data_IF_578874538670
#
_entry.id   IF_578874538670
#
_cell.length_a   1.000
_cell.length_b   1.000
_cell.length_c   1.000
_cell.angle_alpha   90.00
_cell.angle_beta   90.00
_cell.angle_gamma   90.00
#
_symmetry.space_group_name_H-M   'P 1'
#
loop_
_entity.id
_entity.type
_entity.pdbx_description
1 polymer ?
#
# COMPACT_ATOMS: atom_id res chain seq x y z
N UNK A 1 -3.47 21.94 -3.17
CA UNK A 1 -4.43 20.69 -3.66
C UNK A 1 -5.11 20.53 -2.70
N UNK A 2 -6.41 20.05 -2.62
CA UNK A 2 -7.14 19.76 -1.31
C UNK A 2 -6.73 19.14 0.24
N UNK A 3 -6.18 18.10 -0.31
CA UNK A 3 -5.38 17.27 0.74
C UNK A 3 -3.79 18.06 1.18
N UNK A 4 -3.29 19.47 0.68
CA UNK A 4 -2.16 19.99 1.14
C UNK A 4 -2.12 20.50 2.29
N UNK A 5 -1.48 20.62 2.88
CA UNK A 5 -0.93 21.60 4.20
C UNK A 5 0.36 21.71 4.42
N UNK A 6 0.91 23.07 5.26
CA UNK A 6 1.98 23.34 6.04
C UNK A 6 2.36 21.98 6.64
N UNK A 7 3.59 21.70 6.96
CA UNK A 7 4.21 20.76 7.26
C UNK A 7 5.33 21.27 8.66
N UNK A 8 5.54 20.84 9.94
CA UNK A 8 6.35 20.76 10.97
C UNK A 8 7.37 19.97 10.16
N UNK A 9 8.80 20.13 9.89
CA UNK A 9 9.87 19.02 9.67
C UNK A 9 11.17 19.52 9.99
N UNK A 10 11.67 18.54 10.79
CA UNK A 10 12.63 18.73 11.88
C UNK A 10 13.66 17.45 11.33
N UNK A 11 14.95 18.05 10.69
CA UNK A 11 16.25 17.41 10.38
C UNK A 11 17.02 17.27 11.64
N UNK A 12 17.36 15.82 11.97
CA UNK A 12 18.37 15.30 12.87
C UNK A 12 19.66 14.78 12.26
N UNK A 13 20.80 15.10 12.98
CA UNK A 13 21.94 14.58 12.32
C UNK A 13 22.80 15.56 11.89
N UNK A 14 24.03 15.38 11.16
CA UNK A 14 24.92 15.76 10.22
C UNK A 14 25.60 14.83 9.18
N UNK A 15 25.41 15.39 7.94
CA UNK A 15 26.55 14.56 7.07
C UNK A 15 27.79 14.44 7.27
N UNK A 16 27.96 13.69 7.18
CA UNK A 16 29.38 12.93 7.40
C UNK A 16 30.80 13.84 6.44
N UNK A 17 31.70 14.25 7.20
CA UNK A 17 32.47 14.45 6.41
C UNK A 17 32.95 14.33 4.61
N UNK A 18 33.04 13.05 4.58
CA UNK A 18 32.88 12.46 3.44
C UNK A 18 31.91 12.31 2.09
N UNK A 19 30.88 12.51 3.30
CA UNK A 19 29.21 12.89 2.36
C UNK A 19 29.16 14.25 1.82
N UNK A 20 29.95 14.22 0.97
CA UNK A 20 29.80 16.13 0.84
C UNK A 20 28.79 16.24 -0.63
N UNK A 21 28.57 15.18 -1.35
CA UNK A 21 26.56 15.42 -2.13
C UNK A 21 25.81 15.81 -1.25
N UNK A 22 25.52 14.76 -0.01
CA UNK A 22 24.73 15.08 0.83
C UNK A 22 24.54 16.02 1.50
N UNK A 23 25.66 16.72 1.83
CA UNK A 23 25.64 18.08 2.66
C UNK A 23 25.27 19.61 1.79
N UNK A 24 25.09 19.11 0.42
CA UNK A 24 24.36 20.11 -0.53
C UNK A 24 22.79 19.72 -0.23
N UNK A 25 22.91 18.31 -0.72
CA UNK A 25 21.34 18.02 -1.04
C UNK A 25 20.41 18.22 0.40
N UNK A 26 20.93 17.89 1.30
CA UNK A 26 20.17 18.48 2.65
C UNK A 26 20.15 19.84 2.95
N UNK A 27 20.83 20.49 2.54
CA UNK A 27 20.76 22.36 2.68
C UNK A 27 19.64 22.99 1.83
N UNK A 28 20.16 21.80 0.34
CA UNK A 28 18.63 22.35 -0.71
C UNK A 28 17.60 22.32 -0.54
N UNK A 29 17.67 20.69 0.27
CA UNK A 29 16.09 20.06 0.86
C UNK A 29 15.51 21.02 1.74
N UNK A 30 16.04 21.08 2.25
CA UNK A 30 15.75 22.04 3.80
C UNK A 30 15.03 23.38 3.13
N UNK A 31 16.13 24.06 2.12
CA UNK A 31 15.63 25.16 1.66
C UNK A 31 14.09 25.55 0.79
N UNK A 32 14.43 23.81 -0.28
CA UNK A 32 12.75 23.72 -0.79
C UNK A 32 11.78 23.46 -0.17
N UNK A 33 11.55 23.03 1.04
CA UNK A 33 10.65 23.22 2.47
C UNK A 33 10.37 24.51 2.75
N UNK A 34 10.98 25.10 3.50
CA UNK A 34 10.62 26.72 3.17
C UNK A 34 10.58 27.79 2.35
N UNK A 35 10.84 27.41 0.94
CA UNK A 35 10.34 28.02 0.09
C UNK A 35 8.87 27.94 -0.41
N UNK A 36 7.91 26.53 -0.41
CA UNK A 36 7.01 25.91 -0.81
C UNK A 36 6.35 26.06 0.64
N UNK A 37 6.80 26.79 1.78
CA UNK A 37 5.78 27.54 2.93
C UNK A 37 6.04 26.10 3.96
N UNK A 38 6.54 25.34 4.53
CA UNK A 38 6.78 24.36 5.20
C UNK A 38 7.81 25.64 6.44
N UNK A 39 7.50 25.22 7.79
CA UNK A 39 8.61 25.45 9.03
C UNK A 39 9.57 24.27 8.99
N UNK A 40 11.06 24.28 8.75
CA UNK A 40 11.51 24.28 9.34
C UNK A 40 12.66 24.03 10.43
N UNK A 41 12.33 23.12 11.60
CA UNK A 41 13.17 23.26 13.28
C UNK A 41 14.45 22.64 13.22
N UNK A 42 15.03 23.44 14.36
CA UNK A 42 16.04 22.76 14.43
C UNK A 42 15.77 21.88 15.91
N UNK A 43 14.92 22.28 16.99
CA UNK A 43 14.51 21.61 18.17
C UNK A 43 13.02 21.86 17.86
N UNK A 44 11.94 20.67 18.14
CA UNK A 44 10.95 20.60 18.71
C UNK A 44 10.02 19.74 20.18
N UNK A 45 9.18 20.45 20.80
CA UNK A 45 8.64 19.32 21.62
C UNK A 45 7.59 18.96 21.37
N UNK A 46 7.01 18.29 20.36
CA UNK A 46 6.38 17.53 20.32
C UNK A 46 5.72 17.36 18.67
N UNK A 47 5.69 18.42 18.26
CA UNK A 47 4.43 18.75 16.82
C UNK A 47 5.84 18.77 15.88
N UNK A 48 5.98 17.23 14.95
CA UNK A 48 6.53 16.88 14.00
C UNK A 48 6.37 16.36 13.15
N UNK A 49 5.43 16.64 11.66
CA UNK A 49 5.29 16.37 10.77
C UNK A 49 5.85 15.70 9.90
N UNK A 50 6.92 15.53 10.14
CA UNK A 50 8.08 14.84 8.84
C UNK A 50 9.46 14.98 9.99
N UNK A 51 10.11 13.74 10.34
CA UNK A 51 11.47 13.85 10.51
C UNK A 51 12.58 13.19 9.94
N UNK A 52 13.17 14.19 9.16
CA UNK A 52 14.47 13.92 8.56
C UNK A 52 15.85 13.45 8.98
N UNK A 53 16.24 12.16 9.00
CA UNK A 53 17.55 11.72 9.52
C UNK A 53 18.44 11.56 8.75
N UNK A 54 19.33 12.42 9.70
CA UNK A 54 20.86 12.36 8.12
C UNK A 54 21.90 11.41 8.97
N UNK A 55 22.26 10.39 8.04
CA UNK A 55 23.10 9.21 8.49
C UNK A 55 23.98 9.12 7.71
N UNK A 56 25.20 8.31 7.92
CA UNK A 56 26.43 8.04 6.98
C UNK A 56 26.16 6.57 6.82
N UNK A 57 26.49 6.02 5.65
CA UNK A 57 26.61 4.57 4.79
C UNK A 57 27.68 4.54 4.56
N UNK A 58 28.85 3.60 5.61
CA UNK A 58 29.91 3.42 4.94
C UNK A 58 30.51 3.33 3.84
N UNK A 59 31.05 3.75 3.32
CA UNK A 59 32.13 3.15 1.77
C UNK A 59 32.65 1.75 1.97
N UNK A 60 32.79 1.17 0.88
CA UNK A 60 33.74 -0.23 0.43
C UNK A 60 33.51 -1.26 -0.30
N UNK A 61 34.15 -2.00 -0.37
CA UNK A 61 34.05 -2.90 -1.52
C UNK A 61 32.88 -3.71 -1.11
N UNK A 62 32.25 -4.28 -0.24
CA UNK A 62 30.93 -4.76 0.07
C UNK A 62 29.87 -4.58 -0.60
N UNK A 63 28.62 -5.26 -1.17
CA UNK A 63 27.72 -4.70 -0.93
C UNK A 63 26.66 -3.47 -0.64
N UNK A 64 26.35 -2.52 -0.99
CA UNK A 64 25.59 -1.98 0.13
C UNK A 64 24.34 -2.34 1.11
N UNK A 65 23.88 -3.30 0.91
CA UNK A 65 23.18 -3.72 2.38
C UNK A 65 23.88 -4.43 2.90
N UNK A 66 25.35 -4.58 2.80
CA UNK A 66 26.16 -5.25 4.00
C UNK A 66 26.67 -3.90 5.10
N UNK A 67 26.59 -3.16 4.11
CA UNK A 67 27.36 -1.74 4.57
C UNK A 67 26.29 -1.02 5.51
N UNK A 68 24.96 -1.23 5.57
CA UNK A 68 24.54 -0.43 6.31
C UNK A 68 24.47 -1.05 8.22
N UNK A 69 24.51 -0.14 8.95
CA UNK A 69 24.91 -0.32 9.79
C UNK A 69 23.91 -1.25 10.91
N UNK A 70 23.78 -1.58 11.56
CA UNK A 70 23.12 -2.76 12.62
C UNK A 70 23.30 -1.84 13.78
N UNK A 71 21.81 -1.52 14.50
CA UNK A 71 22.01 -0.81 15.38
C UNK A 71 21.08 -0.90 16.57
N UNK A 72 21.10 -1.47 18.38
CA UNK A 72 20.15 -1.46 18.88
C UNK A 72 20.08 -0.70 20.41
N UNK A 73 19.33 0.14 20.57
CA UNK A 73 18.28 0.43 19.07
C UNK A 73 18.80 0.78 17.85
N UNK A 74 17.91 0.78 17.28
CA UNK A 74 18.03 1.62 15.54
C UNK A 74 18.25 2.90 15.59
N UNK A 75 18.87 3.34 14.62
CA UNK A 75 18.65 4.78 14.23
C UNK A 75 17.30 5.71 14.88
N UNK A 76 16.43 5.18 13.81
CA UNK A 76 15.25 5.81 14.20
C UNK A 76 14.62 5.84 15.29
N UNK A 77 14.52 4.50 15.90
CA UNK A 77 13.98 4.51 17.42
C UNK A 77 14.74 5.38 18.52
N UNK A 78 16.23 5.09 18.32
CA UNK A 78 17.17 6.35 18.84
C UNK A 78 17.14 7.54 19.06
N UNK A 79 17.16 8.21 17.49
CA UNK A 79 17.21 9.69 17.42
C UNK A 79 15.72 10.07 17.84
N UNK A 80 14.61 9.67 17.88
CA UNK A 80 12.66 9.82 18.32
C UNK A 80 12.98 10.19 19.94
N UNK A 81 13.89 8.54 20.39
CA UNK A 81 14.19 8.73 21.87
C UNK A 81 14.61 10.33 21.91
N UNK A 82 15.71 11.30 21.76
CA UNK A 82 17.01 11.80 21.89
C UNK A 82 15.73 13.09 21.80
N UNK A 83 14.97 13.28 21.27
CA UNK A 83 14.35 14.17 20.91
C UNK A 83 12.83 13.87 21.43
N UNK A 84 12.48 13.28 22.09
CA UNK A 84 10.99 13.51 22.65
C UNK A 84 10.38 12.85 21.90
N UNK A 85 10.31 12.69 20.47
CA UNK A 85 9.46 12.11 19.66
C UNK A 85 9.05 10.60 20.15
N UNK A 86 7.77 10.31 19.26
CA UNK A 86 6.97 9.39 19.45
C UNK A 86 7.78 8.23 18.66
N UNK A 87 8.07 6.99 19.04
CA UNK A 87 9.06 5.84 17.39
C UNK A 87 8.12 5.26 16.73
N UNK A 88 8.60 5.30 15.41
CA UNK A 88 7.17 4.46 14.85
C UNK A 88 6.32 5.37 13.68
N UNK A 89 6.54 6.39 13.88
CA UNK A 89 5.32 7.24 12.59
C UNK A 89 5.66 7.48 11.28
N UNK A 90 4.93 6.47 10.37
CA UNK A 90 5.24 6.63 8.75
C UNK A 90 6.38 7.70 8.53
N UNK A 91 5.92 8.99 9.08
CA UNK A 91 6.60 10.51 9.05
C UNK A 91 8.00 10.50 9.59
N UNK A 92 9.10 9.12 9.81
CA UNK A 92 10.50 9.32 9.78
C UNK A 92 10.84 8.83 8.64
N UNK A 93 11.90 10.02 8.15
CA UNK A 93 12.51 9.32 6.49
C UNK A 93 14.19 9.20 6.65
N UNK A 94 14.70 8.35 6.62
CA UNK A 94 16.39 8.11 6.90
C UNK A 94 16.84 8.89 5.64
N UNK A 95 18.30 9.81 5.50
CA UNK A 95 18.58 10.00 4.11
C UNK A 95 20.34 9.88 4.04
N UNK A 96 20.63 9.10 3.47
CA UNK A 96 22.24 8.88 3.04
C UNK A 96 22.72 9.26 2.00
N UNK A 97 23.81 9.04 1.91
CA UNK A 97 24.86 8.91 0.98
C UNK A 97 25.61 7.91 0.35
N UNK A 98 25.17 6.97 -0.94
CA UNK A 98 25.61 6.03 -1.33
C UNK A 98 26.72 5.94 -2.62
N UNK A 99 27.64 5.49 -2.81
CA UNK A 99 28.51 6.13 -4.03
C UNK A 99 28.35 4.99 -5.18
N UNK A 100 26.77 4.22 -4.81
CA UNK A 100 25.91 3.55 -6.16
C UNK A 100 24.98 4.24 -6.94
N UNK A 101 25.05 4.30 -8.47
CA UNK A 101 23.59 4.75 -9.33
C UNK A 101 22.16 3.82 -9.03
N UNK A 102 21.34 3.81 -8.84
CA UNK A 102 20.35 3.19 -8.31
C UNK A 102 19.09 3.44 -9.57
N UNK A 103 19.02 4.76 -10.14
CA UNK A 103 18.38 4.24 -10.85
C UNK A 103 18.04 3.44 -12.35
N UNK A 104 19.25 2.94 -12.55
CA UNK A 104 19.63 1.61 -13.58
C UNK A 104 19.25 0.08 -12.63
N UNK A 105 18.51 0.26 -11.73
CA UNK A 105 18.70 -0.82 -10.44
C UNK A 105 17.60 -2.11 -11.38
N UNK A 106 17.14 -3.12 -11.51
CA UNK A 106 15.95 -4.12 -11.21
C UNK A 106 15.13 -3.53 -10.23
N UNK A 107 13.78 -3.60 -10.33
CA UNK A 107 12.66 -2.88 -9.20
C UNK A 107 13.28 -4.00 -8.13
N UNK A 108 13.18 -5.37 -8.16
CA UNK A 108 13.75 -6.54 -7.02
C UNK A 108 14.89 -6.28 -6.13
N UNK A 109 16.06 -6.02 -7.08
CA UNK A 109 17.35 -5.34 -6.92
C UNK A 109 16.76 -4.18 -5.70
N UNK A 110 16.23 -3.06 -6.04
CA UNK A 110 16.40 -1.58 -5.23
C UNK A 110 15.02 -1.90 -4.15
N UNK A 111 14.80 -2.77 -4.31
CA UNK A 111 13.45 -2.98 -3.10
C UNK A 111 14.04 -3.22 -2.34
N UNK A 112 15.30 -4.74 -2.72
CA UNK A 112 15.99 -5.17 -1.45
C UNK A 112 17.15 -4.01 -0.96
N UNK A 113 17.44 -3.51 -1.69
CA UNK A 113 18.06 -2.51 -1.02
C UNK A 113 17.70 -1.49 0.03
N UNK A 114 16.44 -1.31 -0.42
CA UNK A 114 15.60 0.37 0.30
C UNK A 114 14.99 -0.71 1.37
N UNK A 115 14.59 -1.81 1.66
CA UNK A 115 14.42 -2.75 2.49
C UNK A 115 15.12 -2.87 3.48
N UNK A 116 16.59 -3.64 3.30
CA UNK A 116 17.56 -3.83 4.44
C UNK A 116 18.15 -2.07 4.65
N UNK A 117 17.69 -0.86 4.41
CA UNK A 117 17.97 0.08 4.93
C UNK A 117 16.73 0.80 6.01
N UNK A 118 15.86 0.31 5.40
CA UNK A 118 14.49 0.93 6.15
C UNK A 118 14.69 -0.31 7.42
N UNK A 119 15.03 -1.99 7.37
CA UNK A 119 15.03 -2.48 8.23
C UNK A 119 16.08 -2.08 9.51
N UNK A 120 17.32 -2.40 8.58
CA UNK A 120 18.91 -1.77 10.33
C UNK A 120 18.46 -0.81 10.62
N UNK A 121 18.01 0.69 10.13
CA UNK A 121 17.91 2.14 10.40
C UNK A 121 16.18 2.17 11.24
N UNK A 122 15.30 1.22 10.96
CA UNK A 122 13.69 1.28 11.88
C UNK A 122 13.08 2.44 11.05
N UNK A 123 13.46 2.85 9.47
CA UNK A 123 12.50 3.79 9.15
C UNK A 123 11.88 3.33 7.98
N UNK A 124 10.95 3.92 7.97
CA UNK A 124 9.66 3.71 6.88
C UNK A 124 9.83 4.00 5.73
N UNK A 125 10.80 5.01 5.55
CA UNK A 125 11.36 5.60 4.40
C UNK A 125 12.85 5.83 4.30
N UNK A 126 13.41 5.79 3.29
CA UNK A 126 14.55 6.35 2.89
C UNK A 126 14.95 6.91 1.52
N UNK A 127 15.92 8.07 1.86
CA UNK A 127 16.40 8.84 0.82
C UNK A 127 17.57 8.10 0.13
N UNK A 128 18.12 8.07 -0.48
CA UNK A 128 19.59 7.56 -0.92
C UNK A 128 19.91 8.29 -1.98
N UNK A 129 21.15 9.54 -1.69
CA UNK A 129 21.61 10.37 -2.79
C UNK A 129 22.97 9.65 -3.09
N UNK A 130 23.05 9.71 -4.71
CA UNK A 130 24.52 9.24 -5.44
C UNK A 130 25.73 10.18 -4.78
N UNK A 131 27.12 9.35 -4.83
CA UNK A 131 28.03 10.36 -4.25
C UNK A 131 28.33 11.81 -5.52
N UNK A 132 27.60 11.36 -6.53
CA UNK A 132 28.16 12.71 -7.29
C UNK A 132 26.49 13.59 -7.61
N UNK A 133 26.04 13.16 -6.54
CA UNK A 133 24.93 14.62 -6.06
C UNK A 133 23.78 14.69 -7.80
N UNK A 134 23.67 13.41 -8.65
CA UNK A 134 23.33 13.37 -9.77
C UNK A 134 21.63 12.51 -9.77
N UNK A 135 21.83 11.89 -8.76
CA UNK A 135 20.12 11.40 -8.15
C UNK A 135 19.76 11.49 -6.83
N UNK A 136 18.27 11.32 -6.69
CA UNK A 136 18.18 11.02 -5.45
C UNK A 136 17.09 9.71 -5.13
N UNK A 137 17.02 9.15 -5.00
CA UNK A 137 15.87 7.85 -5.12
C UNK A 137 15.02 7.34 -3.61
N UNK A 138 13.65 7.78 -3.46
CA UNK A 138 13.25 7.80 -2.50
C UNK A 138 12.47 6.11 -2.05
N UNK A 139 13.01 5.51 -1.23
CA UNK A 139 12.34 4.10 -1.19
C UNK A 139 11.05 3.98 -0.12
N UNK A 140 10.13 3.43 -0.19
CA UNK A 140 9.19 2.86 0.74
C UNK A 140 8.69 1.68 0.76
N UNK A 141 8.21 1.49 2.29
CA UNK A 141 7.61 -0.13 2.86
C UNK A 141 7.34 -1.12 1.55
N UNK A 142 5.97 -0.21 0.38
CA UNK A 142 5.24 -0.46 -0.26
C UNK A 142 5.87 -1.20 -1.76
N UNK A 143 7.58 -0.85 -1.24
CA UNK A 143 8.56 -1.41 -2.68
C UNK A 143 8.45 -0.13 -3.45
N UNK A 144 8.18 0.85 -3.13
CA UNK A 144 8.48 2.09 -4.06
C UNK A 144 10.12 2.58 -4.36
N UNK A 145 10.37 2.98 -5.71
CA UNK A 145 11.90 3.87 -5.33
C UNK A 145 11.84 4.69 -6.87
N UNK A 146 11.44 5.75 -6.63
CA UNK A 146 11.27 6.61 -7.68
C UNK A 146 12.31 7.17 -7.35
N UNK A 147 13.53 7.46 -8.56
CA UNK A 147 14.79 8.31 -8.54
C UNK A 147 14.93 9.55 -9.63
N UNK A 148 14.50 10.56 -8.57
CA UNK A 148 14.65 11.86 -9.51
C UNK A 148 16.50 12.24 -10.10
N UNK A 149 16.16 12.18 -10.99
CA UNK A 149 17.98 13.02 -11.35
C UNK A 149 17.55 14.47 -12.25
N UNK A 150 16.68 15.22 -11.49
CA UNK A 150 16.89 16.60 -11.73
C UNK A 150 16.20 17.42 -10.86
N UNK A 151 16.59 18.60 -10.38
CA UNK A 151 15.95 19.86 -9.59
C UNK A 151 15.45 18.40 -8.18
N UNK A 152 16.37 17.84 -7.83
CA UNK A 152 16.47 16.33 -7.04
C UNK A 152 15.59 17.10 -5.54
N UNK A 153 16.04 18.33 -4.67
CA UNK A 153 15.76 18.32 -3.68
C UNK A 153 14.36 19.03 -3.68
N UNK A 154 13.84 19.76 -4.69
CA UNK A 154 12.29 19.70 -4.93
C UNK A 154 11.47 18.68 -5.22
N UNK A 155 11.96 17.64 -6.13
CA UNK A 155 11.08 16.81 -6.69
C UNK A 155 11.15 15.21 -5.23
N UNK A 156 12.01 15.58 -4.26
CA UNK A 156 11.99 14.49 -3.25
C UNK A 156 10.91 15.05 -2.01
N UNK A 157 11.44 16.84 -1.87
CA UNK A 157 10.48 17.22 -0.71
C UNK A 157 9.07 17.32 -1.56
N UNK A 158 8.38 17.29 -2.79
CA UNK A 158 7.48 17.22 -3.08
C UNK A 158 6.90 15.69 -2.82
N UNK A 159 7.37 14.43 -2.89
CA UNK A 159 7.23 13.30 -2.62
C UNK A 159 7.06 12.89 -1.16
N UNK A 160 7.90 13.78 -0.23
CA UNK A 160 7.97 13.39 1.21
C UNK A 160 6.62 14.71 1.99
N UNK A 161 6.00 15.62 1.45
CA UNK A 161 5.24 16.17 1.30
C UNK A 161 4.26 15.97 1.39
N UNK A 162 3.74 15.44 -0.03
CA UNK A 162 2.72 14.33 -0.54
C UNK A 162 2.54 13.06 0.54
N UNK A 163 3.64 12.57 0.96
CA UNK A 163 3.45 11.52 2.22
C UNK A 163 3.20 11.63 3.36
N UNK A 164 3.94 12.83 4.10
CA UNK A 164 3.33 13.53 4.97
C UNK A 164 1.90 14.11 5.18
N UNK A 165 1.58 14.62 4.39
CA UNK A 165 0.19 15.07 4.46
C UNK A 165 -0.91 13.91 4.46
N UNK A 166 -0.47 12.58 3.90
CA UNK A 166 -1.73 11.60 4.55
C UNK A 166 -1.51 11.30 6.16
N UNK A 167 -2.78 10.82 6.50
CA UNK A 167 -2.81 10.08 7.61
C UNK A 167 -2.93 8.85 7.33
N UNK A 168 -2.61 8.13 8.21
CA UNK A 168 -2.42 6.46 8.57
C UNK A 168 -3.69 6.52 9.33
N UNK A 169 -4.63 5.09 8.13
CA UNK A 169 -6.07 4.76 8.88
C UNK A 169 -6.66 3.36 8.57
N UNK A 170 -5.09 2.58 8.04
CA UNK A 170 -4.78 0.96 8.45
C UNK A 170 -5.28 0.11 9.86
N UNK A 171 -4.96 0.94 10.75
CA UNK A 171 -5.48 0.51 12.28
C UNK A 171 -6.79 0.78 13.03
N UNK A 172 -7.24 1.77 12.10
CA UNK A 172 -8.00 2.81 12.47
C UNK A 172 -9.80 1.82 12.33
N UNK A 173 -9.70 0.43 13.05
CA UNK A 173 -11.21 -0.02 13.38
C UNK A 173 -11.88 -0.30 14.71
N UNK A 174 -12.90 -0.74 14.88
CA UNK A 174 -13.36 -1.73 15.90
C UNK A 174 -14.06 -2.87 15.42
N UNK A 175 -13.53 -3.99 16.37
CA UNK A 175 -14.33 -5.03 16.65
C UNK A 175 -15.78 -5.61 17.05
N UNK A 176 -17.14 -5.88 16.09
CA UNK A 176 -17.97 -6.11 16.34
C UNK A 176 -18.32 -7.24 16.65
N UNK A 177 -18.33 -7.83 18.33
CA UNK A 177 -18.29 -9.16 18.16
C UNK A 177 -19.59 -9.93 18.30
N UNK A 178 -19.41 -10.95 18.09
CA UNK A 178 -20.67 -11.92 17.49
C UNK A 178 -21.59 -10.91 16.47
N UNK A 179 -21.72 -10.39 15.62
CA UNK A 179 -21.94 -9.37 14.89
C UNK A 179 -22.92 -10.14 13.60
N UNK A 180 -22.23 -11.94 13.08
CA UNK A 180 -22.25 -12.55 12.23
C UNK A 180 -23.00 -14.13 13.53
N UNK A 181 -23.86 -14.71 12.85
CA UNK A 181 -24.70 -15.28 13.70
C UNK A 181 -23.95 -16.68 13.09
N UNK A 182 -23.43 -17.71 14.05
CA UNK A 182 -23.02 -18.56 13.59
C UNK A 182 -22.79 -19.63 12.06
N UNK A 183 -24.40 -20.27 12.07
CA UNK A 183 -24.70 -20.63 10.57
C UNK A 183 -24.75 -20.04 9.25
N UNK A 184 -24.76 -18.38 9.35
CA UNK A 184 -25.11 -17.49 8.30
C UNK A 184 -23.37 -17.64 8.11
N UNK A 185 -22.59 -17.33 8.89
CA UNK A 185 -21.18 -17.34 8.48
C UNK A 185 -20.63 -18.64 8.06
N UNK A 186 -20.61 -19.77 8.18
CA UNK A 186 -20.56 -20.99 7.94
C UNK A 186 -21.15 -21.24 6.85
N UNK A 187 -22.56 -20.67 6.30
CA UNK A 187 -22.71 -20.61 5.12
C UNK A 187 -22.33 -19.55 3.46
N UNK A 188 -21.43 -18.67 4.57
CA UNK A 188 -20.92 -17.50 3.73
C UNK A 188 -19.42 -18.94 2.65
N UNK A 189 -19.50 -18.59 1.44
CA UNK A 189 -18.50 -19.19 0.40
C UNK A 189 -17.66 -17.93 -0.20
N UNK A 190 -17.48 -16.13 0.46
CA UNK A 190 -16.73 -15.59 0.39
C UNK A 190 -15.31 -16.24 0.43
N UNK A 191 -15.21 -16.79 1.93
CA UNK A 191 -13.77 -17.43 2.35
C UNK A 191 -13.13 -18.14 1.59
N UNK A 192 -13.81 -19.55 1.00
CA UNK A 192 -13.09 -19.85 0.03
C UNK A 192 -13.01 -19.74 -1.61
N UNK A 193 -13.80 -18.27 -2.09
CA UNK A 193 -13.60 -18.29 -3.19
C UNK A 193 -12.65 -17.14 -3.29
N UNK A 194 -12.47 -16.37 -1.93
CA UNK A 194 -10.53 -15.79 -1.95
C UNK A 194 -9.99 -16.61 -2.01
N UNK A 195 -9.69 -17.78 -0.68
CA UNK A 195 -8.72 -18.84 -0.87
C UNK A 195 -8.36 -19.35 -2.12
N UNK A 196 -9.16 -19.14 -3.09
CA UNK A 196 -9.27 -19.85 -4.60
C UNK A 196 -8.36 -18.83 -5.66
N UNK A 197 -8.91 -17.44 -5.00
CA UNK A 197 -8.31 -16.75 -5.73
C UNK A 197 -6.46 -16.22 -5.67
N UNK A 198 -6.85 -16.16 -4.20
CA UNK A 198 -5.44 -16.32 -3.53
C UNK A 198 -4.34 -16.98 -4.33
N UNK A 199 -4.25 -18.65 -4.02
CA UNK A 199 -4.06 -19.32 -4.83
C UNK A 199 -3.37 -19.33 -6.28
N UNK A 200 -4.48 -18.90 -6.87
CA UNK A 200 -4.40 -18.32 -8.20
C UNK A 200 -3.76 -16.97 -8.60
N UNK A 201 -3.76 -16.24 -8.08
CA UNK A 201 -2.92 -14.82 -7.77
C UNK A 201 -1.82 -15.74 -8.08
N UNK A 202 -0.90 -16.22 -6.79
CA UNK A 202 0.36 -16.78 -6.44
C UNK A 202 1.08 -17.74 -7.63
N UNK A 203 -0.04 -18.61 -8.63
CA UNK A 203 0.43 -19.35 -9.65
C UNK A 203 0.29 -18.27 -10.95
N UNK A 204 -0.14 -17.13 -10.86
CA UNK A 204 0.02 -15.93 -11.83
C UNK A 204 1.38 -14.89 -11.55
N UNK A 205 2.14 -14.84 -10.63
CA UNK A 205 3.03 -14.41 -10.28
C UNK A 205 2.05 -12.78 -9.53
N UNK A 206 1.00 -12.38 -9.40
CA UNK A 206 0.57 -11.56 -9.58
C UNK A 206 1.11 -10.70 -8.02
N UNK A 207 1.93 -11.78 -7.31
CA UNK A 207 1.90 -11.28 -5.55
C UNK A 207 3.12 -11.85 -5.31
N UNK A 208 4.03 -11.20 -4.62
CA UNK A 208 5.60 -11.54 -4.54
C UNK A 208 5.11 -12.80 -3.43
N UNK A 209 6.48 -12.87 -3.22
CA UNK A 209 7.00 -13.75 -2.19
C UNK A 209 6.67 -12.80 -0.22
N UNK A 210 5.89 -12.90 0.47
CA UNK A 210 6.11 -12.61 1.32
C UNK A 210 7.34 -12.58 2.32
N UNK A 211 8.19 -11.58 2.75
CA UNK A 211 9.27 -11.47 3.43
C UNK A 211 8.92 -11.01 5.04
N UNK A 212 9.51 -11.58 5.57
CA UNK A 212 9.93 -11.95 6.84
C UNK A 212 11.03 -10.78 7.45
N UNK A 213 11.26 -9.93 8.49
CA UNK A 213 12.26 -8.86 8.74
C UNK A 213 13.44 -9.68 9.14
N UNK A 214 13.55 -10.71 9.47
CA UNK A 214 14.68 -11.42 9.67
C UNK A 214 15.61 -11.52 8.48
N UNK A 215 14.69 -11.42 7.40
CA UNK A 215 15.91 -11.54 6.01
C UNK A 215 17.08 -10.34 6.31
N UNK A 216 16.47 -9.16 6.62
CA UNK A 216 17.57 -8.28 6.51
C UNK A 216 18.06 -7.46 8.35
N UNK A 217 18.14 -8.51 8.82
CA UNK A 217 18.39 -7.79 10.28
C UNK A 217 18.91 -9.29 10.97
N UNK A 218 19.78 -8.89 11.73
CA UNK A 218 19.95 -10.03 12.59
C UNK A 218 18.79 -10.50 13.63
N UNK A 219 18.86 -12.17 14.34
CA UNK A 219 17.85 -12.41 14.70
C UNK A 219 17.92 -11.82 15.92
N UNK A 220 17.99 -11.23 16.67
CA UNK A 220 18.34 -9.89 18.07
C UNK A 220 17.87 -9.05 17.55
N UNK A 221 17.68 -8.63 16.65
CA UNK A 221 16.62 -7.46 16.28
C UNK A 221 16.02 -7.20 15.74
N UNK A 222 15.53 -8.36 14.95
CA UNK A 222 14.44 -9.07 14.60
C UNK A 222 12.99 -9.60 15.79
N UNK A 223 13.95 -9.82 16.77
CA UNK A 223 13.13 -10.33 18.10
C UNK A 223 12.28 -8.93 18.70
N UNK A 224 13.44 -8.01 18.65
CA UNK A 224 12.77 -6.67 19.21
C UNK A 224 11.66 -6.27 18.29
N UNK A 225 11.99 -5.89 17.12
CA UNK A 225 11.06 -6.19 15.58
C UNK A 225 9.95 -6.64 16.67
N UNK A 226 9.52 -7.54 16.58
CA UNK A 226 8.49 -8.49 16.44
C UNK A 226 7.67 -8.23 18.04
N UNK A 227 8.63 -8.05 19.12
CA UNK A 227 8.14 -7.30 20.22
C UNK A 227 7.55 -6.05 20.59
N UNK A 228 8.61 -5.37 20.28
CA UNK A 228 8.24 -3.90 20.44
C UNK A 228 7.39 -3.13 19.49
N UNK A 229 7.91 -3.49 17.68
CA UNK A 229 7.05 -2.81 16.57
C UNK A 229 6.03 -3.70 16.32
N UNK A 230 5.53 -4.83 16.25
CA UNK A 230 4.74 -5.57 16.04
C UNK A 230 5.05 -6.09 14.60
N UNK A 231 6.52 -5.91 14.03
CA UNK A 231 6.61 -6.01 12.81
C UNK A 231 7.14 -7.51 12.23
N UNK A 232 6.63 -8.34 11.74
CA UNK A 232 6.57 -9.96 11.33
C UNK A 232 7.04 -10.08 9.95
N UNK A 233 6.08 -9.78 9.37
CA UNK A 233 6.04 -10.05 7.68
C UNK A 233 5.66 -9.31 7.20
N UNK A 234 6.03 -8.91 5.71
CA UNK A 234 5.00 -8.02 4.91
C UNK A 234 4.72 -8.67 4.11
N UNK A 235 3.52 -9.16 3.95
CA UNK A 235 2.65 -9.33 2.62
C UNK A 235 2.22 -8.64 2.11
N UNK A 236 2.48 -8.37 0.59
CA UNK A 236 1.78 -7.63 -0.07
C UNK A 236 0.37 -8.04 -0.78
N UNK A 237 -0.15 -7.17 -1.00
CA UNK A 237 -1.56 -6.71 -2.05
C UNK A 237 -2.42 -7.48 -1.42
N UNK A 238 -3.95 -7.44 -1.75
CA UNK A 238 -5.19 -8.07 -0.82
C UNK A 238 -5.78 -8.30 -2.42
N UNK A 239 -6.82 -8.92 -1.68
CA UNK A 239 -8.30 -9.68 -2.08
C UNK A 239 -9.57 -9.41 -1.45
N UNK A 240 -10.72 -8.88 -1.80
CA UNK A 240 -11.67 -8.87 -1.33
C UNK A 240 -12.95 -9.18 -2.36
N UNK A 241 -14.14 -9.36 -1.68
CA UNK A 241 -15.03 -9.64 -2.15
C UNK A 241 -16.70 -9.32 -1.67
N UNK A 242 -17.41 -8.72 -1.86
CA UNK A 242 -18.73 -7.86 -1.27
C UNK A 242 -19.78 -9.22 -1.42
N UNK A 243 -20.28 -9.73 0.14
CA UNK A 243 -21.17 -10.77 0.01
C UNK A 243 -22.92 -10.27 0.47
N UNK A 244 -23.78 -10.13 -0.73
CA UNK A 244 -24.80 -9.28 -0.48
C UNK A 244 -25.79 -10.29 0.52
N UNK A 245 -25.30 -11.78 0.76
CA UNK A 245 -25.94 -12.48 2.01
C UNK A 245 -25.67 -12.31 3.35
N UNK A 246 -24.57 -11.40 2.95
CA UNK A 246 -24.14 -10.95 4.68
C UNK A 246 -24.05 -9.40 4.79
N UNK A 247 -24.52 -8.80 3.44
CA UNK A 247 -24.32 -7.03 3.60
C UNK A 247 -22.95 -7.06 3.66
N UNK A 248 -22.15 -7.24 3.60
CA UNK A 248 -20.76 -6.91 4.18
C UNK A 248 -19.81 -7.11 2.80
N UNK A 249 -18.71 -6.79 3.01
CA UNK A 249 -17.46 -6.54 2.21
C UNK A 249 -16.33 -7.98 3.19
N UNK A 250 -15.86 -8.75 2.55
CA UNK A 250 -14.64 -10.04 3.10
C UNK A 250 -13.85 -9.72 2.40
N UNK A 251 -12.70 -9.25 3.19
CA UNK A 251 -11.35 -8.91 3.11
C UNK A 251 -10.12 -10.14 3.41
N UNK A 252 -9.16 -10.10 2.97
CA UNK A 252 -7.99 -10.73 3.40
C UNK A 252 -7.16 -9.79 4.75
N UNK A 253 -6.95 -10.58 5.42
CA UNK A 253 -5.87 -10.52 6.73
C UNK A 253 -5.03 -9.66 6.48
N UNK A 254 -4.27 -9.08 7.38
CA UNK A 254 -3.07 -8.37 7.06
C UNK A 254 -1.93 -9.43 7.13
N UNK A 255 -0.70 -8.85 6.63
CA UNK A 255 0.48 -9.80 6.75
C UNK A 255 0.59 -9.69 8.51
N UNK A 256 0.63 -8.46 9.19
CA UNK A 256 0.87 -8.95 10.34
C UNK A 256 0.32 -10.32 11.18
N UNK A 257 -0.57 -10.83 10.85
CA UNK A 257 -1.13 -11.85 11.15
C UNK A 257 -0.78 -13.09 10.62
N UNK A 258 0.63 -13.34 9.72
CA UNK A 258 1.50 -14.36 9.09
C UNK A 258 0.97 -14.67 8.08
N UNK A 259 0.11 -13.97 7.46
CA UNK A 259 -0.86 -14.77 6.35
C UNK A 259 0.21 -14.13 5.04
N UNK A 260 -0.36 -15.47 4.28
CA UNK A 260 0.11 -16.01 2.84
C UNK A 260 -0.49 -15.09 1.89
N UNK A 261 -1.06 -14.41 1.32
CA UNK A 261 -2.17 -14.27 0.59
C UNK A 261 -1.73 -15.13 -1.11
N UNK A 262 -0.95 -15.39 -0.88
CA UNK A 262 -0.67 -16.78 -2.30
C UNK A 262 -1.34 -18.36 -2.09
N UNK A 263 -0.96 -18.42 -1.05
CA UNK A 263 -1.64 -19.94 0.01
C UNK A 263 -2.84 -19.30 1.26
N UNK A 264 -3.76 -18.49 0.92
CA UNK A 264 -4.68 -17.70 1.67
C UNK A 264 -5.81 -19.21 2.07
N UNK A 265 -5.63 -19.42 3.36
CA UNK A 265 -6.84 -20.29 4.05
C UNK A 265 -7.89 -19.76 4.44
N UNK A 266 -9.23 -20.62 4.47
CA UNK A 266 -10.30 -19.71 4.51
C UNK A 266 -10.31 -18.69 6.05
N UNK A 267 -10.06 -19.54 7.08
CA UNK A 267 -9.64 -18.80 8.29
C UNK A 267 -8.75 -17.43 8.25
N UNK A 268 -8.32 -16.94 6.90
CA UNK A 268 -7.62 -15.49 6.95
C UNK A 268 -8.18 -14.38 6.30
N UNK A 269 -9.63 -14.60 6.63
CA UNK A 269 -9.91 -13.11 6.03
C UNK A 269 -10.43 -12.76 7.29
N UNK A 270 -11.51 -11.66 7.07
CA UNK A 270 -11.95 -11.05 7.82
C UNK A 270 -13.24 -9.48 7.14
N UNK A 271 -14.17 -9.60 8.08
CA UNK A 271 -15.70 -9.00 7.20
C UNK A 271 -15.72 -7.84 8.05
N UNK A 272 -15.82 -6.99 7.19
CA UNK A 272 -16.39 -5.46 7.35
C UNK A 272 -17.38 -4.98 6.78
N UNK A 273 -18.08 -4.07 7.66
CA UNK A 273 -19.20 -3.22 7.36
C UNK A 273 -18.58 -2.84 6.10
N UNK A 274 -19.11 -2.44 4.88
CA UNK A 274 -18.74 -1.73 3.75
C UNK A 274 -19.06 -0.57 3.93
N UNK A 275 -19.85 0.24 4.70
CA UNK A 275 -19.48 1.58 5.07
C UNK A 275 -18.79 1.92 6.41
N UNK A 276 -17.94 3.07 6.80
CA UNK A 276 -17.03 3.64 7.83
C UNK A 276 -18.13 4.28 8.89
N UNK A 277 -18.36 4.31 9.88
CA UNK A 277 -18.88 4.55 11.22
C UNK A 277 -18.06 5.83 11.31
N UNK A 278 -18.11 6.84 11.40
CA UNK A 278 -17.10 7.63 11.85
C UNK A 278 -15.69 7.78 11.21
N UNK A 279 -14.56 8.20 12.04
CA UNK A 279 -13.30 7.73 11.63
C UNK A 279 -12.98 6.00 11.76
N UNK A 280 -13.62 5.43 12.23
CA UNK A 280 -13.47 3.65 12.20
C UNK A 280 -14.32 2.85 10.96
N UNK A 281 -13.82 1.68 10.85
CA UNK A 281 -13.88 0.34 10.04
C UNK A 281 -14.76 -0.10 11.09
N UNK A 282 -16.10 -0.93 10.63
CA UNK A 282 -16.57 -2.04 11.65
C UNK A 282 -15.69 -3.17 11.23
N UNK A 283 -15.10 -4.24 11.90
CA UNK A 283 -14.74 -5.42 11.60
C UNK A 283 -16.03 -6.11 12.52
N UNK A 284 -16.69 -7.07 11.60
CA UNK A 284 -18.00 -7.92 11.85
C UNK A 284 -17.61 -9.29 12.45
N UNK A 285 -16.75 -9.61 13.63
CA UNK A 285 -16.66 -10.78 13.89
C UNK A 285 -17.97 -11.95 13.97
N UNK A 286 -17.39 -13.19 13.33
CA UNK A 286 -18.23 -14.08 13.48
C UNK A 286 -18.95 -14.74 15.23
N UNK A 287 -19.66 -15.55 15.38
CA UNK A 287 -20.32 -15.88 16.91
C UNK A 287 -19.19 -17.00 17.10
N UNK A 288 -18.17 -16.83 18.29
CA UNK A 288 -17.00 -17.60 18.70
C UNK A 288 -15.79 -17.38 17.71
N UNK A 289 -15.64 -16.26 17.07
CA UNK A 289 -14.52 -16.52 16.20
C UNK A 289 -13.89 -15.11 16.90
N UNK A 290 -12.13 -15.18 17.21
CA UNK A 290 -11.64 -13.84 16.97
C UNK A 290 -11.02 -13.95 15.95
N UNK A 291 -11.56 -12.19 14.68
CA UNK A 291 -11.01 -11.67 13.61
C UNK A 291 -9.56 -11.31 14.02
N UNK A 292 -8.70 -11.96 13.12
CA UNK A 292 -7.87 -11.28 12.33
C UNK A 292 -8.11 -9.80 12.16
N UNK A 293 -7.10 -8.86 12.36
CA UNK A 293 -6.82 -7.61 11.34
C UNK A 293 -7.20 -7.71 10.08
N UNK A 294 -8.10 -6.86 9.64
CA UNK A 294 -7.93 -6.41 7.88
C UNK A 294 -6.34 -5.76 7.34
N UNK A 295 -6.58 -6.22 6.41
CA UNK A 295 -5.41 -5.49 5.36
C UNK A 295 -5.45 -4.33 5.35
N UNK A 296 -4.49 -3.35 5.15
CA UNK A 296 -4.52 -2.21 5.22
C UNK A 296 -4.88 -1.09 4.61
N UNK A 297 -5.39 -2.03 3.30
CA UNK A 297 -5.72 -1.60 2.19
C UNK A 297 -7.44 -1.52 2.51
N UNK A 298 -8.05 -1.50 3.90
CA UNK A 298 -9.72 -2.35 3.93
C UNK A 298 -10.35 -0.62 3.87
N UNK A 299 -9.93 0.63 4.11
CA UNK A 299 -10.50 1.57 3.93
C UNK A 299 -10.51 1.97 2.72
N UNK A 300 -9.40 1.92 1.67
CA UNK A 300 -9.81 1.83 0.70
C UNK A 300 -10.58 1.25 -0.38
N UNK A 301 -10.87 -0.37 -0.04
CA UNK A 301 -11.73 -1.16 -0.34
C UNK A 301 -13.36 -0.06 0.07
N UNK A 302 -13.60 0.02 1.45
CA UNK A 302 -14.67 0.93 1.85
C UNK A 302 -14.79 2.33 0.83
N UNK A 303 -14.16 2.51 0.91
CA UNK A 303 -14.19 4.30 -0.13
C UNK A 303 -15.00 3.57 -1.60
N UNK A 304 -14.20 2.85 -2.04
CA UNK A 304 -14.20 2.81 -3.38
C UNK A 304 -15.48 2.23 -3.88
N UNK A 305 -15.96 1.08 -2.81
CA UNK A 305 -17.49 0.41 -2.58
C UNK A 305 -18.85 1.93 -1.97
N UNK A 306 -18.08 2.73 -1.89
CA UNK A 306 -19.67 3.67 -1.18
C UNK A 306 -19.33 4.67 -2.70
N UNK A 307 -18.33 5.03 -3.52
CA UNK A 307 -18.00 5.86 -4.56
C UNK A 307 -19.33 5.09 -5.28
N UNK A 308 -18.92 4.09 -5.75
CA UNK A 308 -19.70 3.07 -7.18
C UNK A 308 -21.06 3.27 -6.95
N UNK A 309 -21.99 3.03 -8.10
CA UNK A 309 -23.42 3.07 -8.31
C UNK A 309 -23.52 1.63 -7.87
N UNK A 310 -25.06 2.22 -7.16
CA UNK A 310 -25.75 0.15 -7.03
C UNK A 310 -25.97 -0.69 -7.99
N UNK A 311 -26.45 -1.78 -7.83
CA UNK A 311 -27.57 -2.78 -8.81
C UNK A 311 -28.05 -3.75 -7.61
N UNK A 312 -29.37 -4.02 -8.17
CA UNK A 312 -30.25 -4.90 -7.40
C UNK A 312 -29.75 -6.50 -8.22
N UNK A 313 -29.44 -7.60 -7.01
CA UNK A 313 -29.36 -8.55 -7.47
C UNK A 313 -30.39 -9.64 -6.76
N UNK A 314 -30.31 -10.53 -7.82
CA UNK A 314 -31.57 -11.98 -7.57
C UNK A 314 -30.55 -12.65 -7.23
N UNK A 315 -31.39 -14.26 -6.87
CA UNK A 315 -30.76 -15.41 -6.92
C UNK A 315 -31.09 -16.33 -8.55
N UNK A 316 -29.77 -16.38 -9.27
CA UNK A 316 -29.86 -17.75 -9.83
C UNK A 316 -30.96 -18.92 -9.48
N UNK A 317 -31.36 -19.83 -11.12
CA UNK A 317 -31.53 -20.89 -10.26
C UNK A 317 -30.79 -21.65 -9.94
N UNK A 318 -29.49 -21.83 -9.64
CA UNK A 318 -28.30 -22.30 -9.23
C UNK A 318 -27.37 -22.21 -7.92
N UNK A 319 -28.91 -20.74 -7.28
CA UNK A 319 -28.42 -20.54 -6.33
C UNK A 319 -27.25 -19.48 -6.34
N UNK A 320 -26.53 -18.76 -6.93
CA UNK A 320 -25.75 -17.79 -7.50
C UNK A 320 -26.76 -16.61 -7.18
N UNK A 321 -25.85 -15.63 -6.65
CA UNK A 321 -25.92 -13.87 -6.96
C UNK A 321 -26.00 -13.47 -8.49
N UNK A 322 -26.66 -12.42 -9.43
CA UNK A 322 -27.05 -12.25 -10.88
C UNK A 322 -27.52 -11.35 -10.36
N UNK A 323 -27.08 -10.08 -11.60
CA UNK A 323 -27.64 -8.55 -11.77
C UNK A 323 -29.24 -9.04 -12.38
N UNK A 324 -30.34 -8.48 -11.39
CA UNK A 324 -31.84 -8.75 -11.54
C UNK A 324 -32.38 -7.25 -11.53
N UNK A 325 -33.11 -6.28 -12.09
CA UNK A 325 -33.68 -5.53 -11.61
C UNK A 325 -34.86 -5.38 -10.89
N UNK A 326 -35.38 -6.67 -10.69
CA UNK A 326 -36.42 -7.07 -9.77
C UNK A 326 -35.76 -7.76 -8.94
N UNK A 327 -34.62 -8.06 -8.35
CA UNK A 327 -33.51 -8.67 -7.47
C UNK A 327 -33.73 -8.43 -6.47
N UNK A 328 -34.24 -9.09 -5.08
CA UNK A 328 -34.37 -8.46 -3.17
C UNK A 328 -33.25 -7.86 -2.81
N UNK A 329 -32.06 -7.71 -3.85
CA UNK A 329 -30.78 -6.85 -2.47
C UNK A 329 -30.46 -6.00 -3.37
N UNK A 330 -29.91 -5.26 -2.21
CA UNK A 330 -29.13 -4.22 -3.68
C UNK A 330 -27.14 -4.29 -2.78
N UNK A 331 -26.87 -3.87 -3.89
CA UNK A 331 -25.17 -4.06 -3.67
C UNK A 331 -24.86 -3.29 -4.54
N UNK A 332 -23.21 -2.50 -3.85
CA UNK A 332 -22.00 -1.69 -4.91
C UNK A 332 -21.95 -2.65 -6.28
N UNK A 333 -21.80 -1.66 -7.15
CA UNK A 333 -21.41 -2.77 -8.38
C UNK A 333 -20.30 -3.32 -8.52
N UNK A 334 -19.16 -2.90 -7.87
CA UNK A 334 -18.03 -3.62 -7.43
C UNK A 334 -18.49 -4.92 -6.67
N UNK A 335 -18.40 -6.35 -7.61
CA UNK A 335 -18.64 -7.53 -7.06
C UNK A 335 -17.22 -7.78 -6.33
N UNK A 336 -16.03 -7.60 -6.06
CA UNK A 336 -15.12 -7.66 -5.52
C UNK A 336 -13.67 -7.03 -6.40
N UNK A 337 -12.47 -7.65 -6.08
CA UNK A 337 -11.18 -7.48 -6.30
C UNK A 337 -10.01 -7.99 -5.85
N UNK A 338 -8.74 -7.55 -6.45
CA UNK A 338 -7.52 -7.69 -5.99
C UNK A 338 -6.60 -6.25 -6.40
N UNK A 339 -5.67 -6.54 -5.23
CA UNK A 339 -4.62 -5.21 -5.16
C UNK A 339 -3.25 -6.57 -5.59
N UNK A 340 -2.90 -6.41 -6.35
CA UNK A 340 -1.62 -6.95 -6.94
C UNK A 340 -0.20 -6.14 -7.22
N UNK A 341 0.91 -6.53 -7.41
CA UNK A 341 2.51 -6.04 -7.45
C UNK A 341 3.16 -6.20 -8.08
N UNK A 342 2.46 -5.80 -9.56
CA UNK A 342 3.26 -6.42 -10.80
C UNK A 342 3.22 -5.19 -11.65
N UNK A 343 3.72 -4.64 -12.64
CA UNK A 343 3.99 -3.80 -13.49
C UNK A 343 3.47 -3.90 -14.99
N UNK A 344 2.23 -3.30 -15.50
CA UNK A 344 1.69 -3.72 -16.72
C UNK A 344 2.23 -2.53 -17.38
N UNK A 345 2.54 -3.56 -18.73
CA UNK A 345 2.87 -2.75 -19.98
C UNK A 345 1.62 -2.29 -21.40
N UNK A 346 0.99 -3.58 -20.93
CA UNK A 346 -0.40 -3.40 -21.66
C UNK A 346 -1.68 -4.30 -21.07
N UNK A 347 -2.68 -4.18 -21.63
CA UNK A 347 -3.93 -4.45 -21.11
C UNK A 347 -5.04 -3.88 -22.52
N UNK A 348 -5.85 -5.07 -22.66
CA UNK A 348 -6.86 -5.13 -23.59
C UNK A 348 -8.13 -4.20 -23.31
N UNK A 349 -8.36 -2.76 -23.91
CA UNK A 349 -8.92 -2.09 -23.89
C UNK A 349 -10.43 -2.43 -24.50
N UNK A 350 -10.57 -4.10 -24.81
CA UNK A 350 -11.91 -4.19 -25.09
C UNK A 350 -12.49 -5.24 -24.18
N UNK A 351 -11.50 -5.44 -23.33
CA UNK A 351 -11.96 -6.64 -21.90
C UNK A 351 -11.71 -5.67 -20.39
N UNK A 352 -10.73 -5.18 -20.27
CA UNK A 352 -10.87 -4.40 -18.89
C UNK A 352 -10.40 -3.11 -19.48
N UNK A 353 -11.21 -1.90 -18.49
CA UNK A 353 -11.24 -0.69 -18.63
C UNK A 353 -9.59 -0.60 -17.90
N UNK A 354 -8.60 0.25 -18.35
CA UNK A 354 -7.74 1.11 -17.32
C UNK A 354 -7.93 2.64 -17.25
N UNK A 355 -8.61 2.54 -16.28
CA UNK A 355 -8.40 3.88 -15.61
C UNK A 355 -6.94 4.46 -15.14
N UNK A 356 -6.05 5.90 -15.62
CA UNK A 356 -4.96 6.29 -15.90
C UNK A 356 -5.38 7.28 -14.10
N UNK A 357 -4.24 7.15 -13.47
CA UNK A 357 -4.18 7.83 -12.44
C UNK A 357 -4.06 9.21 -12.27
N UNK A 358 -5.11 10.08 -11.52
CA UNK A 358 -5.32 11.25 -11.82
C UNK A 358 -4.41 12.19 -11.26
N UNK A 359 -3.13 12.26 -11.96
CA UNK A 359 -1.95 12.75 -11.60
C UNK A 359 -1.78 14.81 -11.73
N UNK A 360 -3.20 15.39 -11.99
CA UNK A 360 -3.21 16.61 -11.42
C UNK A 360 -3.85 17.03 -9.84
N UNK A 361 -4.44 15.89 -9.24
CA UNK A 361 -4.96 16.12 -8.04
C UNK A 361 -4.03 15.04 -7.05
N UNK A 362 -3.41 13.91 -7.28
CA UNK A 362 -2.41 13.12 -6.82
C UNK A 362 -1.28 13.03 -7.63
N UNK A 363 0.06 13.53 -7.61
CA UNK A 363 1.10 13.71 -8.46
C UNK A 363 1.85 12.51 -7.64
N UNK A 364 1.32 12.28 -6.98
CA UNK A 364 2.45 11.23 -6.42
C UNK A 364 1.65 10.08 -5.46
N UNK A 365 1.91 9.03 -4.94
CA UNK A 365 2.06 8.12 -4.17
C UNK A 365 1.83 8.39 -2.79
N UNK A 366 0.71 7.77 -2.14
CA UNK A 366 0.54 7.98 -0.94
C UNK A 366 1.46 7.06 0.44
N UNK A 367 0.94 5.59 -0.21
CA UNK A 367 1.16 4.33 0.15
C UNK A 367 0.06 3.73 0.86
N UNK A 368 0.04 2.79 1.11
CA UNK A 368 -1.38 2.02 1.49
C UNK A 368 -1.68 2.39 3.02
N UNK A 369 -2.90 2.26 3.16
CA UNK A 369 -3.45 2.03 3.93
C UNK A 369 -3.41 3.41 4.63
N UNK A 370 -3.80 4.72 3.53
CA UNK A 370 -3.86 5.91 4.13
C UNK A 370 -5.18 6.86 3.67
N UNK A 371 -5.66 7.63 4.15
CA UNK A 371 -6.80 8.34 3.68
C UNK A 371 -6.52 8.87 2.57
N UNK A 372 -5.57 9.15 2.15
CA UNK A 372 -5.41 9.75 0.55
C UNK A 372 -5.47 8.83 -0.60
N UNK A 373 -5.26 7.24 -0.18
CA UNK A 373 -5.04 6.00 -0.96
C UNK A 373 -6.62 5.85 -1.31
N UNK A 374 -7.45 6.59 0.33
CA UNK A 374 -8.85 5.78 0.03
C UNK A 374 -9.55 6.72 -1.07
N UNK A 375 -9.20 8.36 -0.91
CA UNK A 375 -9.62 9.14 -2.10
C UNK A 375 -9.34 8.86 -3.48
N UNK A 376 -7.91 8.53 -3.31
CA UNK A 376 -7.68 7.68 -4.95
C UNK A 376 -8.18 6.75 -5.39
N UNK A 377 -8.90 6.05 -4.29
CA UNK A 377 -9.65 4.43 -5.08
C UNK A 377 -10.75 5.47 -5.68
N UNK A 378 -11.36 5.87 -4.56
CA UNK A 378 -13.06 6.90 -4.81
C UNK A 378 -12.85 7.20 -6.02
N UNK A 379 -12.18 8.18 -6.32
CA UNK A 379 -11.56 9.52 -7.02
C UNK A 379 -12.06 8.66 -8.43
N UNK A 380 -11.11 7.13 -8.57
CA UNK A 380 -10.64 6.43 -9.69
C UNK A 380 -11.85 5.74 -10.50
N UNK A 381 -12.60 5.50 -9.24
CA UNK A 381 -13.96 4.51 -9.77
C UNK A 381 -14.73 5.51 -10.01
N UNK A 382 -14.75 6.53 -9.59
CA UNK A 382 -15.99 7.84 -9.95
C UNK A 382 -15.82 8.24 -11.27
N UNK A 383 -13.98 7.88 -11.98
CA UNK A 383 -13.85 8.46 -13.84
C UNK A 383 -13.86 6.99 -14.34
N UNK A 384 -14.15 5.81 -13.93
CA UNK A 384 -14.36 4.63 -14.71
C UNK A 384 -15.70 5.51 -15.43
N UNK A 385 -15.58 4.76 -16.84
CA UNK A 385 -16.58 4.89 -18.10
C UNK A 385 -17.17 3.18 -17.56
N UNK A 386 -16.87 2.27 -17.26
CA UNK A 386 -17.22 0.79 -16.94
C UNK A 386 -18.26 0.55 -15.84
N UNK A 387 -17.52 1.75 -14.63
CA UNK A 387 -18.39 1.74 -13.74
C UNK A 387 -19.81 2.61 -13.82
N UNK A 388 -19.85 3.20 -14.35
CA UNK A 388 -20.49 4.53 -14.35
C UNK A 388 -21.39 4.46 -15.49
N UNK A 389 -20.97 3.71 -17.07
CA UNK A 389 -22.21 3.99 -17.93
C UNK A 389 -22.34 2.25 -17.86
N UNK A 390 -23.79 2.02 -17.88
CA UNK A 390 -24.08 0.68 -17.65
C UNK A 390 -24.87 -0.12 -19.01
N UNK A 391 -24.28 0.99 -19.84
CA UNK A 391 -23.93 0.27 -21.61
C UNK A 391 -22.42 -0.40 -21.83
N UNK A 392 -21.37 0.24 -21.14
CA UNK A 392 -20.39 -0.06 -20.91
C UNK A 392 -20.42 -2.17 -20.82
N UNK A 393 -20.06 -2.75 -21.78
CA UNK A 393 -20.16 -4.05 -21.87
C UNK A 393 -18.74 -4.62 -20.93
N UNK A 394 -17.55 -3.92 -20.30
CA UNK A 394 -16.41 -4.72 -19.84
C UNK A 394 -16.83 -4.95 -18.28
N UNK A 395 -16.49 -6.05 -17.88
CA UNK A 395 -16.83 -6.42 -16.78
C UNK A 395 -15.75 -6.21 -15.42
N UNK A 396 -14.60 -5.68 -15.98
CA UNK A 396 -13.34 -5.59 -15.36
C UNK A 396 -12.78 -3.68 -15.18
N UNK A 397 -12.57 -3.70 -14.19
CA UNK A 397 -11.31 -2.43 -14.07
C UNK A 397 -10.14 -2.23 -13.68
N UNK A 398 -9.51 -1.71 -13.90
CA UNK A 398 -7.88 -1.59 -13.26
C UNK A 398 -6.79 0.31 -13.40
N UNK A 399 -6.40 -0.06 -12.29
CA UNK A 399 -5.80 1.29 -12.24
C UNK A 399 -4.21 0.71 -12.05
N UNK A 400 -3.06 1.71 -12.02
CA UNK A 400 -1.69 1.79 -11.57
C UNK A 400 -1.66 2.75 -10.24
N UNK A 401 -1.09 1.58 -9.47
CA UNK A 401 -1.05 2.54 -7.76
C UNK A 401 0.15 3.12 -7.89
N UNK A 402 0.77 4.38 -7.75
CA UNK A 402 1.73 4.83 -8.17
C UNK A 402 3.09 4.35 -7.52
N UNK A 403 3.81 3.49 -7.93
CA UNK A 403 5.14 3.11 -7.65
C UNK A 403 4.72 1.95 -6.63
N UNK A 404 3.57 1.51 -6.41
CA UNK A 404 3.49 0.40 -5.60
C UNK A 404 2.51 -0.99 -6.42
N UNK A 405 1.99 -0.87 -7.38
CA UNK A 405 1.49 -2.06 -8.01
C UNK A 405 0.04 -1.07 -8.55
N UNK A 406 -0.91 -2.04 -8.44
CA UNK A 406 -2.32 -2.50 -9.42
C UNK A 406 -3.95 -2.61 -8.34
N UNK A 407 -4.31 -1.82 -8.77
CA UNK A 407 -5.63 -2.08 -8.32
C UNK A 407 -6.36 -2.75 -9.60
N UNK A 408 -7.59 -3.50 -9.10
CA UNK A 408 -8.74 -4.16 -10.29
C UNK A 408 -9.43 -4.95 -9.74
N UNK A 409 -10.87 -4.71 -10.21
CA UNK A 409 -11.90 -5.03 -9.60
C UNK A 409 -13.03 -5.73 -10.81
N UNK A 410 -13.97 -6.81 -10.11
CA UNK A 410 -14.69 -7.19 -11.44
C UNK A 410 -16.11 -6.94 -11.01
N UNK A 411 -16.69 -6.46 -11.75
CA UNK A 411 -18.28 -5.34 -11.69
C UNK A 411 -19.47 -6.38 -12.21
N UNK A 412 -19.81 -6.37 -11.07
CA UNK A 412 -21.84 -6.82 -11.39
C UNK A 412 -22.31 -6.30 -12.38
N UNK A 413 -22.05 -7.14 -13.42
CA UNK A 413 -22.59 -7.16 -15.02
C UNK A 413 -22.89 -8.43 -15.63
N UNK A 414 -23.83 -8.43 -16.57
CA UNK A 414 -24.13 -9.54 -17.17
C UNK A 414 -23.32 -10.23 -17.87
N UNK A 415 -22.96 -11.82 -17.77
CA UNK A 415 -21.87 -12.55 -18.48
C UNK A 415 -20.57 -12.55 -17.50
N UNK A 416 -20.95 -12.32 -15.84
CA UNK A 416 -20.10 -12.70 -15.16
C UNK A 416 -19.55 -14.50 -15.29
N UNK A 417 -18.53 -15.23 -14.74
CA UNK A 417 -18.58 -16.38 -14.28
C UNK A 417 -19.48 -16.19 -12.97
N UNK A 418 -19.80 -17.32 -12.49
CA UNK A 418 -20.55 -17.61 -11.33
C UNK A 418 -19.49 -17.80 -9.96
N UNK A 419 -18.42 -18.17 -10.20
CA UNK A 419 -17.15 -17.92 -9.04
C UNK A 419 -16.61 -16.24 -9.46
N UNK A 420 -16.82 -15.70 -8.03
CA UNK A 420 -16.17 -14.83 -8.37
C UNK A 420 -14.98 -14.27 -8.37
N UNK A 421 -14.14 -13.36 -8.80
CA UNK A 421 -12.92 -13.18 -9.26
C UNK A 421 -12.21 -14.37 -10.68
N UNK A 422 -12.43 -15.09 -10.90
CA UNK A 422 -12.32 -16.31 -11.94
C UNK A 422 -12.10 -15.34 -13.29
N UNK A 423 -13.06 -14.52 -13.40
CA UNK A 423 -12.89 -13.92 -14.58
C UNK A 423 -12.07 -13.18 -14.77
N UNK A 424 -11.62 -12.07 -13.87
CA UNK A 424 -10.80 -11.04 -13.56
C UNK A 424 -9.54 -11.39 -13.58
N UNK A 425 -9.16 -12.78 -13.17
CA UNK A 425 -8.17 -13.94 -12.84
C UNK A 425 -7.55 -13.75 -14.32
N UNK A 426 -9.04 -14.77 -15.46
CA UNK A 426 -8.54 -14.86 -16.70
C UNK A 426 -8.61 -13.79 -17.42
N UNK A 427 -8.76 -12.88 -17.04
CA UNK A 427 -8.34 -11.32 -17.91
C UNK A 427 -6.79 -11.15 -17.75
N UNK A 428 -6.60 -11.11 -16.41
CA UNK A 428 -5.04 -11.19 -16.06
C UNK A 428 -4.01 -11.84 -16.81
N UNK A 429 -4.46 -13.25 -17.19
CA UNK A 429 -4.21 -14.42 -17.52
C UNK A 429 -4.02 -14.44 -19.37
N UNK A 430 -4.78 -13.79 -19.95
CA UNK A 430 -4.50 -13.67 -21.19
C UNK A 430 -4.89 -12.60 -22.27
N UNK A 431 -5.39 -11.70 -21.36
CA UNK A 431 -5.55 -10.09 -21.98
C UNK A 431 -4.62 -8.83 -21.42
N UNK A 432 -3.58 -9.18 -20.48
CA UNK A 432 -3.16 -8.09 -19.80
C UNK A 432 -1.94 -8.84 -19.79
N UNK A 433 -0.74 -7.83 -20.32
CA UNK A 433 0.19 -8.34 -20.14
C UNK A 433 0.99 -7.32 -19.08
N UNK A 434 1.85 -8.05 -18.18
CA UNK A 434 2.34 -8.05 -16.71
C UNK A 434 3.90 -8.35 -16.48
N UNK A 435 4.37 -7.72 -15.80
CA UNK A 435 5.70 -8.17 -15.04
C UNK A 435 5.67 -8.37 -13.64
N UNK A 436 5.89 -9.70 -13.14
CA UNK A 436 5.97 -9.76 -11.83
C UNK A 436 6.87 -9.39 -10.81
N UNK A 437 8.68 -8.94 -11.35
CA UNK A 437 9.55 -8.64 -10.38
C UNK A 437 9.58 -7.05 -10.94
N UNK A 438 8.83 -6.71 -11.44
CA UNK A 438 8.65 -4.64 -12.13
C UNK A 438 7.39 -4.23 -11.13
N UNK A 439 7.55 -2.98 -11.00
CA UNK A 439 6.08 -2.02 -10.49
C UNK A 439 7.36 -0.45 -11.34
N UNK A 440 6.29 -0.20 -11.95
CA UNK A 440 6.13 1.11 -12.57
C UNK A 440 6.71 2.36 -11.75
N UNK A 441 7.71 3.29 -11.88
CA UNK A 441 8.36 4.22 -11.10
C UNK A 441 8.22 5.27 -11.51
N UNK A 442 6.76 5.92 -11.89
CA UNK A 442 6.65 7.16 -12.44
C UNK A 442 7.65 8.20 -12.00
N UNK A 443 7.73 9.02 -12.40
CA UNK A 443 8.39 10.23 -12.32
C UNK A 443 7.37 11.48 -12.50
#
# INVERSE_FOLDING_TARGET
>A
MPWWRPLVVQVAGRPHPDDTALGVFVRQLTAAFEEQGHAVVEESHGDVDLLLIVTHIPTGPQPLPDRVPEQSPPLSARTCAELGLRVGSRQTVVIAQVPESLAGLRHTEAVEIGRTVMARTAAPRVVLVDREGREATLFTLEGGHPTETGRLADRIRDRLVTAACAQDVGDRYEVVRDALPATVWAACEAPRHLASAGRRMGRLGLLPEPVRVDRYVSDGLASLYREYLGWKRLSEGMLFLYDPGLDAVVVTASGSWDVDKRDLREDEVTVLHPRSRGDRLRVLAPEGVDPKGPSVEAWEVCALLAAVPTVRLGRSASGHWVVDPDGERTAPLIRGGVHAHVGVGWADAAVIESVPANRELYPYGFGCGTDLMADVAADTVARSHAVNDAADPRLYVRWPMLYHGEMAVELWKPGLPERPLQGLLDAYAHAVRYTPDHVDQPL
#
